data_IF_722108906893
#
_entry.id   IF_722108906893
#
_cell.length_a   1.000
_cell.length_b   1.000
_cell.length_c   1.000
_cell.angle_alpha   90.00
_cell.angle_beta   90.00
_cell.angle_gamma   90.00
#
_symmetry.space_group_name_H-M   'P 1'
#
loop_
_entity.id
_entity.type
_entity.pdbx_description
1 polymer ?
#
# COMPACT_ATOMS: atom_id res chain seq x y z
N UNK A 1 18.65 -11.50 -4.20
CA UNK A 1 17.47 -11.34 -3.75
C UNK A 1 16.50 -12.39 -3.60
N UNK A 2 16.00 -12.85 -2.31
CA UNK A 2 15.36 -13.81 -2.26
C UNK A 2 13.89 -13.57 -2.57
N UNK A 3 12.63 -15.16 -2.47
CA UNK A 3 11.44 -14.44 -3.59
C UNK A 3 10.46 -13.64 -2.45
N UNK A 4 11.21 -13.54 -1.09
CA UNK A 4 10.14 -12.83 -0.50
C UNK A 4 10.70 -11.29 -0.51
N UNK A 5 11.80 -10.43 -0.72
CA UNK A 5 12.26 -9.15 -1.28
C UNK A 5 11.63 -8.78 -2.50
N UNK A 6 11.66 -9.97 -3.30
CA UNK A 6 11.29 -9.66 -4.97
C UNK A 6 9.71 -9.25 -4.77
N UNK A 7 8.87 -10.14 -4.03
CA UNK A 7 7.08 -9.65 -4.10
C UNK A 7 7.55 -8.26 -3.40
N UNK A 8 8.19 -8.33 -2.22
CA UNK A 8 7.58 -6.93 -1.57
C UNK A 8 7.88 -5.70 -2.87
N UNK A 9 9.06 -5.93 -3.34
CA UNK A 9 9.98 -4.60 -4.50
C UNK A 9 8.39 -4.51 -5.48
N UNK A 10 7.56 -5.41 -5.56
CA UNK A 10 6.52 -5.27 -6.72
C UNK A 10 5.40 -4.59 -5.96
N UNK A 11 4.50 -5.27 -4.30
CA UNK A 11 4.05 -4.71 -3.94
C UNK A 11 4.52 -3.33 -3.16
N UNK A 12 5.48 -3.23 -2.83
CA UNK A 12 6.01 -1.46 -2.66
C UNK A 12 5.36 -0.34 -3.54
N UNK A 13 5.53 -0.94 -5.27
CA UNK A 13 5.59 -0.27 -5.82
C UNK A 13 3.94 0.36 -6.26
N UNK A 14 2.98 -1.00 -6.15
CA UNK A 14 1.96 -0.99 -6.29
C UNK A 14 0.94 0.05 -5.10
N UNK A 15 1.46 -0.40 -4.13
CA UNK A 15 0.59 0.64 -3.03
C UNK A 15 1.16 1.74 -3.55
N UNK A 16 2.30 1.85 -3.84
CA UNK A 16 2.57 3.64 -3.59
C UNK A 16 1.52 4.10 -4.68
N UNK A 17 1.62 3.21 -6.26
CA UNK A 17 0.48 3.88 -6.88
C UNK A 17 -0.48 4.03 -6.98
N UNK A 18 -1.22 2.86 -6.13
CA UNK A 18 -2.46 2.86 -4.78
C UNK A 18 -3.12 4.28 -4.33
N UNK A 19 -1.82 4.55 -3.44
CA UNK A 19 -2.19 5.45 -2.70
C UNK A 19 -1.93 6.83 -3.43
N UNK A 20 -1.58 7.12 -4.44
CA UNK A 20 -1.62 8.23 -4.92
C UNK A 20 -2.74 8.70 -5.95
N UNK A 21 -2.96 7.37 -6.21
CA UNK A 21 -4.71 7.06 -6.69
C UNK A 21 -5.85 7.57 -5.48
N UNK A 22 -5.80 7.51 -4.73
CA UNK A 22 -6.59 7.18 -3.38
C UNK A 22 -6.42 8.81 -3.08
N UNK A 23 -4.96 9.28 -2.48
CA UNK A 23 -4.93 10.62 -2.40
C UNK A 23 -5.86 11.23 -2.80
N UNK A 24 -5.58 11.15 -4.43
CA UNK A 24 -6.32 12.24 -5.79
C UNK A 24 -7.95 12.21 -6.05
N UNK A 25 -7.88 10.90 -5.47
CA UNK A 25 -9.93 10.09 -5.48
C UNK A 25 -10.40 11.37 -3.81
N UNK A 26 -9.47 11.27 -3.05
CA UNK A 26 -9.79 12.26 -1.68
C UNK A 26 -10.36 13.63 -2.48
N UNK A 27 -9.66 14.23 -3.30
CA UNK A 27 -9.78 15.61 -3.75
C UNK A 27 -11.04 15.63 -4.59
N UNK A 28 -11.71 14.57 -4.80
CA UNK A 28 -12.59 14.76 -6.06
C UNK A 28 -14.13 14.43 -4.96
N UNK A 29 -14.13 13.35 -4.09
CA UNK A 29 -15.30 12.61 -3.43
C UNK A 29 -15.63 13.80 -2.43
N UNK A 30 -16.89 13.62 -2.69
CA UNK A 30 -17.78 14.56 -1.61
C UNK A 30 -17.59 13.80 0.45
N UNK A 31 -16.92 14.76 0.90
CA UNK A 31 -16.81 14.27 2.33
C UNK A 31 -18.44 13.79 2.84
N UNK A 32 -18.63 12.58 3.73
CA UNK A 32 -19.17 11.78 4.18
C UNK A 32 -20.21 10.93 3.49
N UNK A 33 -19.86 11.45 2.42
CA UNK A 33 -20.69 10.08 0.86
C UNK A 33 -19.94 8.47 1.26
N UNK A 34 -20.98 7.48 0.33
CA UNK A 34 -20.36 6.47 0.28
C UNK A 34 -19.21 5.93 0.06
N UNK A 35 -18.63 6.67 -1.13
CA UNK A 35 -17.10 6.62 -1.87
C UNK A 35 -16.42 7.17 -0.70
N UNK A 36 -16.84 8.01 0.18
CA UNK A 36 -15.78 8.93 0.91
C UNK A 36 -15.35 7.66 2.13
N UNK A 37 -16.13 6.85 2.43
CA UNK A 37 -16.01 6.18 3.84
C UNK A 37 -15.25 4.64 2.81
N UNK A 38 -15.53 4.41 1.50
CA UNK A 38 -14.78 3.48 1.18
C UNK A 38 -13.26 3.97 1.00
N UNK A 39 -12.96 4.81 0.26
CA UNK A 39 -11.45 5.49 0.15
C UNK A 39 -11.00 5.49 1.41
N UNK A 40 -11.32 5.83 2.52
CA UNK A 40 -10.89 5.73 3.78
C UNK A 40 -10.50 4.30 4.55
N UNK A 41 -11.87 3.27 4.48
CA UNK A 41 -11.35 1.94 4.27
C UNK A 41 -10.17 1.53 3.36
N UNK A 42 -10.18 2.15 2.74
CA UNK A 42 -9.22 1.34 1.67
C UNK A 42 -7.51 1.81 1.78
N UNK A 43 -7.94 3.05 2.26
CA UNK A 43 -6.17 3.18 2.92
C UNK A 43 -5.84 2.62 3.51
N UNK A 44 -6.84 2.10 4.42
CA UNK A 44 -5.40 1.33 6.07
C UNK A 44 -5.35 0.48 5.32
N UNK A 45 -5.71 -0.77 4.80
CA UNK A 45 -5.38 -2.03 4.07
C UNK A 45 -4.05 -1.74 3.33
N UNK A 46 -3.71 -0.18 2.84
CA UNK A 46 -2.93 -0.06 1.71
C UNK A 46 -1.76 0.32 2.20
N UNK A 47 -1.65 1.47 3.34
CA UNK A 47 -1.20 1.73 4.26
C UNK A 47 -0.02 0.75 4.66
N UNK A 48 -1.22 -0.11 5.35
CA UNK A 48 -0.33 -1.26 5.92
C UNK A 48 0.53 -2.37 5.20
N UNK A 49 0.05 -2.47 3.54
CA UNK A 49 0.83 -3.76 3.03
C UNK A 49 1.65 -2.08 2.26
N UNK A 50 2.39 -1.45 2.13
CA UNK A 50 3.01 -0.43 1.54
C UNK A 50 4.16 -0.58 3.56
N UNK A 51 3.85 -0.12 4.31
CA UNK A 51 4.62 -0.58 5.39
C UNK A 51 5.50 -2.07 5.52
N UNK A 52 4.61 -2.49 5.65
CA UNK A 52 4.76 -4.10 5.91
C UNK A 52 6.09 -4.20 4.95
N UNK A 53 5.55 -4.01 3.73
CA UNK A 53 7.02 -4.39 2.11
C UNK A 53 7.97 -3.41 2.35
N UNK A 54 8.03 -2.13 2.62
CA UNK A 54 9.14 -1.57 3.32
C UNK A 54 9.87 -1.88 3.83
N UNK A 55 9.13 -2.16 5.56
CA UNK A 55 9.64 -3.27 6.46
C UNK A 55 10.74 -4.51 6.07
N UNK A 56 9.95 -5.20 4.90
CA UNK A 56 11.05 -6.19 4.50
C UNK A 56 12.33 -5.79 3.75
N UNK A 57 11.93 -5.19 2.69
CA UNK A 57 13.17 -4.35 2.17
C UNK A 57 14.18 -3.93 2.92
N UNK A 58 14.00 -2.81 3.70
CA UNK A 58 14.47 -2.35 4.77
C UNK A 58 15.42 -3.33 5.69
N UNK A 59 14.89 -4.31 6.05
CA UNK A 59 15.42 -5.35 7.48
C UNK A 59 16.03 -6.51 6.37
N UNK A 60 15.93 -6.34 5.09
CA UNK A 60 16.20 -7.95 4.04
C UNK A 60 15.57 -8.88 4.44
N UNK A 61 14.67 -9.04 5.09
CA UNK A 61 14.23 -9.84 5.49
C UNK A 61 13.58 -11.24 4.37
N UNK A 62 14.48 -12.57 4.46
CA UNK A 62 14.32 -13.99 3.95
C UNK A 62 13.78 -15.00 4.72
N UNK A 63 13.08 -15.51 4.70
CA UNK A 63 12.15 -16.26 5.65
C UNK A 63 12.67 -17.60 4.76
N UNK A 64 12.48 -18.04 3.48
CA UNK A 64 12.75 -18.87 2.62
C UNK A 64 13.95 -19.03 2.12
N UNK A 65 14.93 -18.89 2.50
CA UNK A 65 16.35 -18.97 2.43
C UNK A 65 16.58 -20.34 2.73
#
# INVERSE_FOLDING_TARGET
MGLAQSISRVVFGIDVLFLLLLGFSLLHVKPGSGPYVVALLTLVPTALTLVMSAAVLYTGWEPFE
#
